data_IF_369000635510
#
_entry.id   IF_369000635510
#
_cell.length_a   1.000
_cell.length_b   1.000
_cell.length_c   1.000
_cell.angle_alpha   90.00
_cell.angle_beta   90.00
_cell.angle_gamma   90.00
#
_symmetry.space_group_name_H-M   'P 1'
#
loop_
_entity.id
_entity.type
_entity.pdbx_description
1 polymer ?
#
# COMPACT_ATOMS: atom_id res chain seq x y z
N UNK A 1 -46.39 -11.42 9.36
CA UNK A 1 -45.99 -12.01 8.12
C UNK A 1 -44.47 -11.13 8.31
N UNK A 2 -43.56 -11.97 7.93
CA UNK A 2 -41.87 -11.85 7.77
C UNK A 2 -41.97 -12.21 6.72
N UNK A 3 -41.10 -10.99 6.15
CA UNK A 3 -40.83 -11.07 4.81
C UNK A 3 -39.36 -11.29 4.63
N UNK A 4 -38.74 -12.15 4.28
CA UNK A 4 -37.25 -12.56 4.48
C UNK A 4 -36.52 -11.99 3.43
N UNK A 5 -35.63 -11.55 3.46
CA UNK A 5 -34.12 -10.92 3.09
C UNK A 5 -33.38 -12.42 3.32
N UNK A 6 -33.60 -12.54 1.78
CA UNK A 6 -32.29 -13.81 1.38
C UNK A 6 -30.87 -13.25 1.44
N UNK A 7 -29.90 -13.86 2.07
CA UNK A 7 -28.76 -13.72 2.40
C UNK A 7 -27.71 -13.50 1.23
N UNK A 8 -27.65 -12.55 0.51
CA UNK A 8 -27.13 -12.30 -0.72
C UNK A 8 -25.17 -12.52 -0.17
N UNK A 9 -24.93 -13.53 -0.55
CA UNK A 9 -23.60 -13.91 -1.12
C UNK A 9 -22.82 -12.82 -0.99
N UNK A 10 -22.11 -11.73 -0.73
CA UNK A 10 -20.90 -10.66 -0.62
C UNK A 10 -20.04 -11.56 -1.62
N UNK A 11 -20.01 -10.80 -2.73
CA UNK A 11 -18.99 -11.44 -4.25
C UNK A 11 -17.74 -10.68 -3.34
N UNK A 12 -16.43 -11.62 -3.28
CA UNK A 12 -15.17 -10.97 -3.32
C UNK A 12 -14.94 -9.39 -4.13
N UNK A 13 -15.35 -9.37 -4.92
CA UNK A 13 -15.30 -8.14 -5.77
C UNK A 13 -15.96 -6.70 -4.66
N UNK A 14 -17.29 -7.10 -4.31
CA UNK A 14 -17.91 -6.19 -3.66
C UNK A 14 -17.10 -5.85 -2.13
N UNK A 15 -16.62 -6.99 -1.31
CA UNK A 15 -15.74 -7.04 -0.15
C UNK A 15 -14.04 -6.02 -0.38
N UNK A 16 -13.70 -5.94 -1.26
CA UNK A 16 -12.56 -5.57 -1.94
C UNK A 16 -12.68 -3.94 -2.63
N UNK A 17 -14.08 -3.90 -3.15
CA UNK A 17 -14.50 -2.36 -2.94
C UNK A 17 -14.37 -1.29 -1.50
N UNK A 18 -14.98 -2.04 -0.51
CA UNK A 18 -14.96 -1.76 0.47
C UNK A 18 -13.44 -1.73 1.43
N UNK A 19 -12.96 -2.55 1.19
CA UNK A 19 -11.64 -2.35 1.65
C UNK A 19 -10.38 -1.48 1.17
N UNK A 20 -10.43 -0.99 -0.42
CA UNK A 20 -9.81 -0.30 -0.45
C UNK A 20 -9.98 1.46 -0.64
N UNK A 21 -10.61 2.14 0.06
CA UNK A 21 -11.35 3.25 0.06
C UNK A 21 -10.81 4.01 1.48
N UNK A 22 -10.27 5.30 1.37
CA UNK A 22 -10.11 5.70 2.80
C UNK A 22 -9.17 6.79 2.41
N UNK A 23 -9.18 8.17 3.22
CA UNK A 23 -8.39 9.15 3.13
C UNK A 23 -6.97 8.67 4.63
N UNK A 24 -5.89 8.87 3.94
CA UNK A 24 -4.97 9.16 4.73
C UNK A 24 -4.74 10.04 5.69
N UNK A 25 -4.84 10.00 6.88
CA UNK A 25 -3.84 10.18 7.99
C UNK A 25 -2.81 9.89 8.71
N UNK A 26 -1.62 10.47 8.70
CA UNK A 26 -0.52 9.92 9.21
C UNK A 26 -0.44 9.73 10.77
N UNK A 27 -1.70 9.13 11.12
CA UNK A 27 -1.58 8.88 12.77
C UNK A 27 -1.46 7.27 12.43
N UNK A 28 -0.55 6.88 13.85
CA UNK A 28 0.31 5.38 14.15
C UNK A 28 -0.76 4.97 14.44
N UNK A 29 -1.63 5.26 14.81
CA UNK A 29 -2.98 4.37 15.67
C UNK A 29 -4.56 5.17 15.99
N UNK A 30 -5.58 4.51 15.32
CA UNK A 30 -6.85 4.74 15.52
C UNK A 30 -7.93 3.74 16.34
N UNK A 31 -8.38 4.25 17.12
CA UNK A 31 -9.49 3.96 17.93
C UNK A 31 -10.61 2.78 16.79
N UNK A 32 -10.72 1.71 16.72
CA UNK A 32 -11.45 1.64 15.81
C UNK A 32 -12.99 0.94 16.17
N UNK A 33 -13.07 0.80 17.47
CA UNK A 33 -13.81 0.07 18.49
C UNK A 33 -13.68 0.47 19.82
N UNK A 34 -15.00 0.69 20.97
CA UNK A 34 -14.62 1.08 21.84
C UNK A 34 -13.17 0.15 22.56
N UNK A 35 -12.86 1.22 23.52
CA UNK A 35 -11.38 0.33 24.05
C UNK A 35 -10.74 -0.17 23.21
N UNK A 36 -11.06 -0.58 21.90
CA UNK A 36 -10.03 -1.48 20.85
C UNK A 36 -9.44 -0.34 20.05
N UNK A 37 -8.14 -0.35 19.79
CA UNK A 37 -6.87 0.44 18.99
C UNK A 37 -6.45 -0.36 17.95
N UNK A 38 -6.22 -0.02 16.77
CA UNK A 38 -5.89 -0.52 15.63
C UNK A 38 -4.20 0.41 15.23
N UNK A 39 -3.46 -0.02 15.10
CA UNK A 39 -2.28 0.36 15.25
C UNK A 39 -0.79 0.02 14.32
N UNK A 40 0.38 0.63 14.13
CA UNK A 40 1.58 0.21 13.43
C UNK A 40 2.30 -0.15 14.68
N UNK A 41 3.88 -0.93 14.53
CA UNK A 41 4.97 -1.27 15.19
C UNK A 41 5.32 0.36 15.83
N UNK A 42 5.39 1.32 15.41
CA UNK A 42 5.65 2.82 15.71
C UNK A 42 5.47 3.05 17.24
N UNK A 43 3.55 3.20 17.32
CA UNK A 43 2.94 3.07 18.21
C UNK A 43 3.35 2.07 19.17
N UNK A 44 3.46 0.97 18.99
CA UNK A 44 3.20 -0.70 19.73
C UNK A 44 4.95 0.06 20.55
N UNK A 45 5.83 0.82 19.86
CA UNK A 45 7.22 0.92 20.55
C UNK A 45 7.34 1.94 21.46
N UNK A 46 6.13 3.15 21.28
CA UNK A 46 6.22 4.32 22.39
C UNK A 46 4.89 3.76 23.34
N UNK A 47 6.15 3.56 24.39
CA UNK A 47 5.79 3.17 25.57
C UNK A 47 5.07 4.68 26.32
N UNK A 48 5.48 5.95 26.11
CA UNK A 48 4.66 6.99 26.77
C UNK A 48 3.08 7.58 25.61
N UNK A 49 3.36 7.12 24.67
CA UNK A 49 1.85 7.35 23.82
C UNK A 49 1.21 5.98 24.29
N UNK A 50 1.43 4.82 24.93
CA UNK A 50 0.48 3.25 25.00
C UNK A 50 -0.06 4.19 26.14
N UNK A 51 1.07 4.52 27.39
CA UNK A 51 0.44 4.97 28.85
C UNK A 51 -0.58 6.17 28.60
N UNK A 52 -0.19 7.50 27.57
CA UNK A 52 -0.87 8.63 27.92
C UNK A 52 -2.88 7.79 26.95
N UNK A 53 -2.55 6.98 26.24
CA UNK A 53 -3.72 6.32 25.38
C UNK A 53 -4.07 5.31 26.51
N UNK A 54 -3.62 4.93 27.69
CA UNK A 54 -4.34 4.11 28.82
C UNK A 54 -4.39 2.64 28.27
N UNK A 55 -3.58 2.56 27.33
CA UNK A 55 -3.57 1.02 26.77
C UNK A 55 -2.42 0.29 27.96
N UNK A 56 -3.66 -0.74 27.97
CA UNK A 56 -3.31 -1.73 29.47
C UNK A 56 -2.79 -2.86 28.37
N UNK A 57 -3.25 -3.53 27.25
CA UNK A 57 -3.28 -4.53 27.16
C UNK A 57 -2.30 -4.78 25.27
N UNK A 58 -1.58 -5.52 24.97
CA UNK A 58 -1.17 -5.60 23.82
C UNK A 58 -1.30 -6.55 22.91
N UNK A 59 -1.81 -7.19 21.65
CA UNK A 59 -2.01 -7.97 20.95
C UNK A 59 -1.07 -7.63 19.53
N UNK A 60 0.14 -8.42 19.61
CA UNK A 60 0.41 -8.18 18.22
C UNK A 60 0.61 -9.22 17.31
N UNK A 61 0.16 -9.22 16.34
CA UNK A 61 -0.01 -9.68 14.78
C UNK A 61 1.12 -10.20 14.26
N UNK A 62 2.46 -9.86 14.20
CA UNK A 62 3.98 -10.31 13.95
C UNK A 62 4.92 -10.48 14.84
N UNK A 63 4.39 -11.13 15.81
CA UNK A 63 5.64 -11.83 16.85
C UNK A 63 6.17 -12.36 16.20
N UNK A 64 7.88 -12.40 16.86
CA UNK A 64 8.77 -14.18 16.64
C UNK A 64 9.60 -13.30 15.12
N UNK A 65 9.85 -11.65 14.91
CA UNK A 65 10.83 -11.78 13.41
C UNK A 65 11.46 -10.90 14.23
N UNK A 66 12.47 -10.44 13.36
CA UNK A 66 13.83 -9.29 13.54
C UNK A 66 13.29 -7.87 14.17
N UNK A 67 12.10 -7.62 14.46
CA UNK A 67 11.71 -6.18 13.95
C UNK A 67 10.77 -6.01 15.39
N UNK A 68 10.58 -7.04 16.58
CA UNK A 68 9.26 -7.06 17.34
C UNK A 68 10.30 -7.88 18.69
N UNK A 69 10.86 -6.90 19.16
CA UNK A 69 11.52 -7.22 20.72
C UNK A 69 10.01 -6.67 21.45
N UNK A 70 9.15 -7.41 21.75
CA UNK A 70 8.23 -6.87 23.52
C UNK A 70 7.73 -8.13 23.62
N UNK A 71 7.97 -8.13 24.68
CA UNK A 71 8.13 -8.89 25.87
C UNK A 71 7.28 -8.35 26.82
N UNK A 72 7.07 -9.20 28.02
CA UNK A 72 6.58 -8.87 29.48
C UNK A 72 7.89 -7.99 29.61
N UNK A 73 9.29 -8.44 29.18
CA UNK A 73 10.42 -7.20 29.83
C UNK A 73 10.71 -6.10 28.92
N UNK A 74 10.17 -5.33 27.87
CA UNK A 74 10.02 -3.93 27.04
C UNK A 74 8.79 -3.39 27.66
N UNK A 75 7.24 -4.11 28.14
CA UNK A 75 6.15 -3.48 28.71
C UNK A 75 6.47 -3.34 30.10
N UNK A 76 6.58 -3.87 31.12
CA UNK A 76 7.33 -4.08 32.32
C UNK A 76 5.68 -4.60 32.68
N UNK A 77 5.40 -3.73 34.32
CA UNK A 77 4.36 -4.50 34.25
C UNK A 77 3.04 -4.25 34.17
N UNK A 78 3.12 -2.93 33.24
CA UNK A 78 2.10 -1.65 32.94
C UNK A 78 1.58 -2.35 31.96
N UNK A 79 1.64 -3.04 30.81
CA UNK A 79 0.83 -3.71 29.97
C UNK A 79 1.08 -5.01 29.59
N UNK A 80 0.34 -6.11 29.69
CA UNK A 80 -0.17 -7.47 29.23
C UNK A 80 0.00 -7.58 28.00
N UNK A 81 1.10 -8.31 27.40
CA UNK A 81 1.53 -8.75 25.75
C UNK A 81 0.72 -10.01 25.59
N UNK A 82 0.43 -10.42 24.39
CA UNK A 82 0.06 -11.41 23.83
C UNK A 82 0.67 -11.55 22.30
N UNK A 83 1.53 -12.24 21.97
CA UNK A 83 1.92 -12.49 20.73
C UNK A 83 1.59 -13.63 19.68
N UNK A 84 1.08 -12.83 18.74
CA UNK A 84 0.88 -13.98 17.52
C UNK A 84 1.76 -14.15 16.60
N UNK A 85 2.38 -15.47 16.80
CA UNK A 85 3.76 -15.53 15.50
C UNK A 85 3.07 -15.91 14.14
N UNK A 86 2.91 -14.59 13.60
CA UNK A 86 1.85 -14.41 12.23
C UNK A 86 3.09 -13.89 11.43
N UNK A 87 3.43 -14.96 10.04
CA UNK A 87 4.26 -14.21 9.59
C UNK A 87 3.64 -13.18 8.60
N UNK A 88 4.29 -12.24 8.22
CA UNK A 88 4.01 -11.32 7.25
C UNK A 88 4.16 -11.87 5.90
N UNK A 89 3.51 -12.63 5.53
CA UNK A 89 4.00 -13.24 3.78
C UNK A 89 2.51 -13.58 4.31
N UNK A 90 2.10 -13.79 2.44
CA UNK A 90 0.39 -13.30 1.80
C UNK A 90 0.52 -14.84 2.03
N UNK A 91 1.17 -15.83 1.89
CA UNK A 91 1.27 -17.28 2.15
C UNK A 91 0.56 -17.50 3.26
N UNK A 92 1.01 -17.10 4.54
CA UNK A 92 0.82 -17.41 6.10
C UNK A 92 -0.74 -17.42 6.33
N UNK A 93 -0.99 -18.66 6.85
CA UNK A 93 -2.29 -19.14 7.28
C UNK A 93 -2.52 -18.00 8.38
N UNK A 94 -3.42 -17.04 8.71
CA UNK A 94 -4.21 -16.57 9.77
C UNK A 94 -5.36 -16.88 10.38
N UNK A 95 -5.94 -17.31 9.40
CA UNK A 95 -7.57 -17.91 9.81
C UNK A 95 -7.37 -18.70 10.92
N UNK A 96 -5.91 -19.42 11.30
CA UNK A 96 -6.36 -20.58 12.61
C UNK A 96 -5.80 -19.30 14.29
N UNK A 97 -5.57 -18.40 13.67
CA UNK A 97 -5.57 -17.34 14.98
C UNK A 97 -6.66 -16.39 14.83
N UNK A 98 -8.15 -16.77 14.27
CA UNK A 98 -8.91 -15.70 14.01
C UNK A 98 -10.05 -16.09 15.69
N UNK A 99 -10.33 -16.84 15.82
CA UNK A 99 -10.91 -17.51 17.19
C UNK A 99 -10.37 -17.39 18.31
N UNK A 100 -9.20 -17.82 18.44
CA UNK A 100 -8.73 -17.55 20.17
C UNK A 100 -7.85 -16.14 20.07
N UNK A 101 -7.77 -15.19 19.02
CA UNK A 101 -7.07 -13.78 19.22
C UNK A 101 -8.92 -13.14 18.99
N UNK A 102 -9.92 -13.42 18.37
CA UNK A 102 -11.19 -12.85 18.62
C UNK A 102 -11.96 -13.24 20.67
N UNK A 103 -11.39 -14.50 20.69
CA UNK A 103 -11.67 -14.68 22.35
C UNK A 103 -10.73 -13.99 23.23
N UNK A 104 -9.27 -13.76 22.91
CA UNK A 104 -8.84 -12.86 23.53
C UNK A 104 -9.41 -11.54 23.71
N UNK A 105 -9.14 -10.81 22.79
CA UNK A 105 -9.80 -9.66 22.80
C UNK A 105 -11.39 -9.30 23.45
N UNK A 106 -12.26 -10.27 23.26
CA UNK A 106 -12.94 -9.98 23.94
C UNK A 106 -12.82 -10.14 25.54
N UNK A 107 -12.06 -11.02 25.90
CA UNK A 107 -11.70 -11.04 27.27
C UNK A 107 -11.33 -10.01 27.48
N UNK A 108 -10.21 -9.36 27.16
CA UNK A 108 -9.73 -8.41 27.53
C UNK A 108 -10.80 -7.02 27.66
N UNK A 109 -11.64 -6.94 26.55
CA UNK A 109 -12.93 -5.58 26.60
C UNK A 109 -13.61 -6.25 27.24
N UNK A 110 -13.92 -7.18 27.91
CA UNK A 110 -15.07 -7.65 28.89
C UNK A 110 -14.46 -7.24 30.61
N UNK A 111 -13.33 -6.66 30.57
CA UNK A 111 -12.52 -6.00 32.04
C UNK A 111 -12.98 -4.98 31.88
N UNK A 112 -13.29 -4.01 33.30
CA UNK A 112 -13.55 -2.93 33.27
C UNK A 112 -12.23 -2.00 33.34
N UNK A 113 -12.19 -0.76 32.56
CA UNK A 113 -11.12 -0.08 31.98
C UNK A 113 -10.22 -0.47 31.31
N UNK A 114 -9.92 -1.93 31.07
CA UNK A 114 -9.12 -2.39 29.80
C UNK A 114 -9.30 -2.21 28.67
N UNK A 115 -7.68 -1.17 27.77
CA UNK A 115 -7.96 -0.87 26.70
C UNK A 115 -6.83 -1.75 25.71
N UNK A 116 -6.75 -2.40 24.62
CA UNK A 116 -6.43 -2.89 23.61
C UNK A 116 -5.66 -2.43 22.53
N UNK A 117 -4.52 -2.39 22.43
CA UNK A 117 -3.65 -2.08 21.18
C UNK A 117 -3.96 -3.54 20.30
N UNK A 118 -3.94 -3.64 19.01
CA UNK A 118 -3.68 -4.63 18.36
C UNK A 118 -2.91 -4.09 17.18
N UNK A 119 -1.61 -4.56 17.02
CA UNK A 119 -0.82 -4.15 15.71
C UNK A 119 0.14 -5.30 14.82
N UNK A 120 0.24 -4.93 13.93
CA UNK A 120 1.75 -5.79 13.18
C UNK A 120 2.27 -4.55 12.93
N UNK A 121 3.36 -5.10 11.67
CA UNK A 121 4.31 -3.93 11.24
C UNK A 121 3.79 -2.90 11.09
N UNK A 122 3.10 -2.62 10.01
CA UNK A 122 2.70 -1.47 9.68
C UNK A 122 0.68 -1.33 9.56
N UNK A 123 -0.19 -1.79 10.54
CA UNK A 123 -1.27 -1.86 11.18
C UNK A 123 -2.16 -2.09 9.95
N UNK A 124 -2.05 -2.25 8.68
CA UNK A 124 -2.93 -2.79 7.54
C UNK A 124 -3.46 -3.60 7.46
N UNK A 125 -2.91 -4.65 8.01
CA UNK A 125 -2.94 -6.58 6.79
C UNK A 125 -3.65 -7.38 8.43
N UNK A 126 -2.75 -7.84 9.01
CA UNK A 126 -2.94 -8.78 10.02
C UNK A 126 -3.60 -8.37 11.51
N UNK A 127 -3.10 -7.56 11.64
CA UNK A 127 -4.06 -6.33 13.19
C UNK A 127 -5.43 -6.23 12.41
N UNK A 128 -5.63 -5.74 11.15
CA UNK A 128 -6.93 -5.29 10.98
C UNK A 128 -7.45 -6.75 10.71
N UNK A 129 -6.87 -7.79 9.86
CA UNK A 129 -7.71 -9.57 10.01
C UNK A 129 -8.35 -9.32 10.98
N UNK A 130 -7.38 -9.60 12.55
CA UNK A 130 -8.01 -9.96 13.93
C UNK A 130 -8.95 -9.19 14.10
N UNK A 131 -9.22 -7.79 14.30
CA UNK A 131 -9.98 -7.30 14.81
C UNK A 131 -11.39 -7.14 14.18
N UNK A 132 -11.53 -7.47 12.28
CA UNK A 132 -12.45 -8.02 11.93
C UNK A 132 -12.70 -9.03 12.18
N UNK A 133 -12.21 -10.33 12.67
CA UNK A 133 -12.42 -11.84 13.08
C UNK A 133 -13.73 -11.28 14.67
N UNK A 134 -13.21 -10.53 15.22
CA UNK A 134 -13.13 -10.45 16.56
C UNK A 134 -14.71 -9.60 16.29
N UNK A 135 -15.00 -8.91 15.58
CA UNK A 135 -16.17 -8.19 15.67
C UNK A 135 -17.32 -9.31 14.77
N UNK A 136 -16.71 -10.07 14.20
CA UNK A 136 -17.79 -11.18 13.34
C UNK A 136 -18.00 -12.03 14.03
N UNK A 137 -17.03 -12.32 15.07
CA UNK A 137 -16.96 -13.47 16.40
C UNK A 137 -18.03 -13.26 17.21
N UNK A 138 -17.99 -11.95 17.64
CA UNK A 138 -18.11 -11.62 18.95
C UNK A 138 -19.44 -10.36 19.13
N UNK A 139 -19.24 -9.46 17.98
CA UNK A 139 -20.38 -8.57 18.07
C UNK A 139 -21.24 -9.07 16.67
N UNK A 140 -21.00 -9.96 16.32
CA UNK A 140 -22.36 -10.55 15.28
C UNK A 140 -22.15 -10.00 14.12
N UNK A 141 -21.35 -8.78 13.91
CA UNK A 141 -20.55 -8.20 12.89
C UNK A 141 -21.16 -8.62 11.50
N UNK A 142 -21.77 -8.60 10.09
CA UNK A 142 -21.31 -9.43 8.86
C UNK A 142 -19.99 -8.99 8.23
N UNK A 143 -19.62 -9.40 7.73
CA UNK A 143 -18.19 -8.78 7.32
C UNK A 143 -18.16 -7.18 6.65
N UNK A 144 -19.33 -7.20 6.09
CA UNK A 144 -19.41 -5.94 5.45
C UNK A 144 -19.37 -4.49 6.46
N UNK A 145 -20.36 -5.11 7.17
CA UNK A 145 -20.45 -4.20 8.43
C UNK A 145 -19.68 -3.88 9.96
N UNK A 146 -18.72 -5.30 10.00
CA UNK A 146 -17.17 -4.97 10.65
C UNK A 146 -16.21 -4.08 10.03
N UNK A 147 -16.21 -4.51 8.25
CA UNK A 147 -15.31 -3.44 7.92
C UNK A 147 -15.56 -1.82 7.63
N UNK A 148 -16.93 -1.38 7.75
CA UNK A 148 -17.32 -0.11 7.31
C UNK A 148 -17.16 0.63 9.05
N UNK A 149 -17.35 -0.26 9.93
CA UNK A 149 -16.91 -0.11 11.62
C UNK A 149 -15.34 0.33 11.58
N UNK A 150 -14.92 -0.59 10.87
CA UNK A 150 -13.20 -0.18 10.72
C UNK A 150 -12.76 1.23 10.45
N UNK A 151 -13.53 1.01 9.38
CA UNK A 151 -13.12 2.23 8.28
C UNK A 151 -13.47 3.60 8.49
N UNK A 152 -14.38 3.63 9.63
CA UNK A 152 -15.10 5.35 9.48
C UNK A 152 -14.47 5.47 10.70
N UNK A 153 -13.85 4.67 11.56
CA UNK A 153 -13.60 4.76 12.91
C UNK A 153 -11.47 4.44 12.88
N UNK A 154 -11.35 3.76 11.47
CA UNK A 154 -9.86 3.87 11.38
C UNK A 154 -9.29 4.98 10.19
N UNK A 155 -8.33 5.60 10.08
CA UNK A 155 -8.11 6.80 8.88
C UNK A 155 -6.95 5.55 8.58
N UNK A 156 -6.80 4.57 8.44
CA UNK A 156 -5.80 3.56 7.57
C UNK A 156 -6.63 2.60 6.56
N UNK A 157 -6.08 2.70 5.33
CA UNK A 157 -6.75 1.86 4.54
C UNK A 157 -6.34 0.15 5.33
N UNK A 158 -7.64 -0.48 5.26
CA UNK A 158 -7.74 -1.99 5.50
C UNK A 158 -7.60 -2.65 4.39
N UNK A 159 -6.43 -3.46 3.81
CA UNK A 159 -5.83 -4.34 3.00
C UNK A 159 -5.43 -4.51 1.58
N UNK A 160 -4.44 -5.40 1.61
CA UNK A 160 -4.39 -5.85 0.16
C UNK A 160 -4.08 -7.11 0.36
N UNK A 161 -4.41 -7.92 1.07
CA UNK A 161 -4.34 -9.51 1.58
C UNK A 161 -5.15 -10.07 1.27
N UNK A 162 -6.70 -10.12 1.35
CA UNK A 162 -8.03 -11.34 1.30
C UNK A 162 -7.77 -12.13 0.35
N UNK A 163 -7.28 -11.67 -0.83
CA UNK A 163 -7.68 -12.63 -1.58
C UNK A 163 -6.33 -13.69 -1.92
N UNK A 164 -5.61 -13.77 -0.83
CA UNK A 164 -4.03 -15.32 -1.57
C UNK A 164 -4.71 -16.46 -1.00
N UNK A 165 -4.40 -17.25 -1.81
CA UNK A 165 -4.90 -18.87 -1.60
C UNK A 165 -5.40 -19.60 -0.50
N UNK A 166 -6.40 -20.26 -0.21
CA UNK A 166 -6.87 -21.19 0.95
C UNK A 166 -7.73 -21.49 1.25
N UNK A 167 -8.97 -21.21 0.75
CA UNK A 167 -10.23 -21.53 0.80
C UNK A 167 -10.75 -22.57 -0.44
N UNK A 168 -10.05 -23.77 0.57
CA UNK A 168 -10.72 -25.30 -0.27
C UNK A 168 -12.20 -25.59 0.24
N UNK A 169 -13.12 -25.11 -0.27
CA UNK A 169 -14.36 -25.39 0.94
C UNK A 169 -14.63 -26.62 0.89
N UNK A 170 -14.63 -27.35 2.12
CA UNK A 170 -15.66 -28.48 2.48
C UNK A 170 -16.90 -27.72 3.10
N UNK A 171 -18.03 -28.43 2.55
CA UNK A 171 -19.61 -28.15 2.82
C UNK A 171 -20.26 -29.38 3.40
N UNK A 172 -20.47 -28.92 4.20
CA UNK A 172 -21.17 -29.89 5.13
C UNK A 172 -22.90 -29.57 4.63
N UNK A 173 -23.58 -30.33 3.69
CA UNK A 173 -24.81 -30.30 3.50
C UNK A 173 -24.85 -31.63 4.11
N UNK A 174 -26.44 -31.34 5.17
CA UNK A 174 -27.05 -32.42 5.00
C UNK A 174 -28.08 -32.70 4.02
N UNK A 175 -28.54 -33.94 3.68
CA UNK A 175 -29.51 -34.43 2.64
C UNK A 175 -29.40 -33.98 0.94
N UNK A 176 -29.23 -34.98 0.28
CA UNK A 176 -30.07 -35.06 -0.74
C UNK A 176 -29.90 -34.42 -2.22
N UNK A 177 -29.37 -35.39 -3.15
CA UNK A 177 -29.96 -35.15 -4.29
C UNK A 177 -30.33 -34.08 -5.42
N UNK A 178 -29.44 -33.77 -6.28
CA UNK A 178 -29.84 -33.74 -7.81
C UNK A 178 -28.48 -32.98 -8.90
N UNK A 179 -28.14 -34.33 -9.49
CA UNK A 179 -27.96 -34.51 -10.98
C UNK A 179 -26.71 -33.54 -11.34
N UNK A 180 -25.60 -33.93 -12.36
CA UNK A 180 -24.40 -34.20 -12.97
C UNK A 180 -24.38 -33.82 -13.60
N UNK A 181 -24.87 -32.21 -14.09
CA UNK A 181 -24.79 -31.47 -15.36
C UNK A 181 -24.27 -30.49 -15.70
N UNK A 182 -23.78 -29.53 -15.08
CA UNK A 182 -22.84 -28.09 -15.31
C UNK A 182 -21.63 -27.81 -15.03
N UNK A 183 -20.96 -29.03 -15.19
CA UNK A 183 -19.32 -28.65 -14.91
C UNK A 183 -18.23 -27.49 -16.27
N UNK A 184 -19.03 -27.15 -16.84
CA UNK A 184 -18.51 -26.56 -17.76
C UNK A 184 -18.85 -24.91 -18.19
N UNK A 185 -18.86 -24.47 -17.18
CA UNK A 185 -18.44 -22.61 -17.29
C UNK A 185 -17.95 -22.04 -16.48
N UNK A 186 -16.52 -22.22 -17.09
CA UNK A 186 -15.38 -21.80 -16.22
C UNK A 186 -15.60 -20.04 -16.17
N UNK A 187 -15.35 -20.31 -14.67
CA UNK A 187 -15.17 -18.53 -13.87
C UNK A 187 -13.81 -17.52 -13.99
N UNK A 188 -13.90 -17.01 -15.44
CA UNK A 188 -12.68 -15.90 -15.42
C UNK A 188 -12.41 -15.10 -14.16
N UNK A 189 -11.95 -16.16 -13.33
CA UNK A 189 -11.58 -15.08 -11.65
C UNK A 189 -10.60 -13.66 -12.64
N UNK A 190 -11.02 -12.83 -12.25
CA UNK A 190 -10.02 -11.57 -12.06
C UNK A 190 -9.28 -11.66 -11.56
N UNK A 191 -7.73 -12.18 -11.97
CA UNK A 191 -6.68 -11.71 -10.82
C UNK A 191 -6.33 -10.45 -10.71
N UNK A 192 -5.89 -10.29 -9.70
CA UNK A 192 -5.16 -8.44 -9.27
C UNK A 192 -4.01 -8.74 -9.40
N UNK A 193 -3.23 -7.73 -9.76
CA UNK A 193 -1.86 -7.43 -10.19
C UNK A 193 -1.10 -7.79 -8.47
N UNK A 194 -0.77 -8.33 -7.54
CA UNK A 194 0.18 -8.18 -6.58
C UNK A 194 1.58 -7.40 -6.99
N UNK A 195 2.37 -6.95 -6.21
CA UNK A 195 3.89 -6.87 -5.97
C UNK A 195 4.63 -7.52 -6.45
N UNK A 196 4.51 -8.86 -6.15
CA UNK A 196 5.35 -10.21 -6.70
C UNK A 196 5.25 -10.27 -8.31
N UNK A 197 4.09 -10.03 -8.78
CA UNK A 197 3.77 -10.23 -10.09
C UNK A 197 4.42 -8.91 -10.64
N UNK A 198 4.61 -7.95 -10.29
CA UNK A 198 5.39 -6.57 -10.58
C UNK A 198 7.02 -7.15 -10.51
N UNK A 199 7.54 -7.30 -9.42
CA UNK A 199 8.79 -7.89 -9.44
C UNK A 199 9.27 -8.57 -10.31
N UNK A 200 8.26 -9.38 -10.58
CA UNK A 200 8.76 -10.62 -11.95
C UNK A 200 9.02 -9.91 -13.18
N UNK A 201 8.08 -9.16 -13.52
CA UNK A 201 8.18 -8.41 -14.56
C UNK A 201 9.28 -7.30 -14.44
N UNK A 202 9.58 -6.63 -13.37
CA UNK A 202 10.59 -6.14 -13.20
C UNK A 202 11.97 -7.06 -13.25
N UNK A 203 11.55 -7.94 -12.99
CA UNK A 203 13.63 -8.96 -13.11
C UNK A 203 13.22 -9.36 -14.54
N UNK A 204 12.14 -9.01 -15.46
CA UNK A 204 12.60 -9.84 -16.93
C UNK A 204 13.41 -8.21 -17.73
N UNK A 205 13.86 -7.11 -17.24
CA UNK A 205 14.69 -5.93 -17.57
C UNK A 205 16.13 -6.67 -17.65
N UNK A 206 17.57 -6.67 -18.63
CA UNK A 206 18.27 -7.38 -19.18
C UNK A 206 19.46 -5.68 -19.06
N UNK A 207 19.09 -4.99 -18.97
CA UNK A 207 19.74 -3.52 -19.55
C UNK A 207 20.40 -3.35 -18.50
N UNK A 208 21.28 -2.67 -18.92
CA UNK A 208 22.75 -1.69 -18.35
C UNK A 208 21.47 -0.09 -17.63
N UNK A 209 22.30 -0.23 -16.34
CA UNK A 209 21.51 1.09 -15.54
C UNK A 209 22.61 2.69 -16.10
N UNK A 210 22.28 2.94 -17.18
CA UNK A 210 23.19 4.22 -17.54
C UNK A 210 23.05 5.20 -16.64
N UNK A 211 23.67 6.61 -17.00
CA UNK A 211 23.50 7.63 -15.98
C UNK A 211 22.01 8.11 -16.38
N UNK A 212 21.32 8.15 -17.65
CA UNK A 212 20.49 8.80 -18.42
C UNK A 212 20.05 8.07 -19.43
N UNK A 213 18.60 7.83 -19.73
CA UNK A 213 17.78 7.12 -20.81
C UNK A 213 16.82 8.12 -21.14
N UNK A 214 16.11 8.18 -22.49
CA UNK A 214 14.92 8.85 -22.80
C UNK A 214 13.88 8.04 -22.93
N UNK A 215 12.71 7.52 -21.45
CA UNK A 215 12.06 6.51 -21.64
C UNK A 215 10.55 6.55 -21.88
N UNK A 216 10.38 8.49 -22.47
CA UNK A 216 9.03 8.34 -23.23
C UNK A 216 9.66 9.42 -24.24
N UNK A 217 8.89 10.32 -24.76
CA UNK A 217 9.62 11.30 -25.94
C UNK A 217 9.59 12.15 -24.96
N UNK A 218 10.81 12.87 -25.06
CA UNK A 218 11.27 14.00 -24.41
C UNK A 218 10.84 13.64 -22.88
N UNK A 219 11.27 12.93 -21.93
CA UNK A 219 11.26 12.69 -20.61
C UNK A 219 12.26 11.06 -20.34
N UNK A 220 13.47 11.89 -19.48
CA UNK A 220 14.66 11.27 -19.50
C UNK A 220 14.36 10.94 -18.11
N UNK A 221 14.82 9.67 -17.40
CA UNK A 221 15.34 9.10 -16.12
C UNK A 221 16.57 9.53 -16.03
N UNK A 222 16.88 10.00 -14.88
CA UNK A 222 18.97 9.84 -14.58
C UNK A 222 18.72 9.93 -13.66
N UNK A 223 20.50 9.18 -12.89
CA UNK A 223 21.61 9.63 -11.56
C UNK A 223 21.51 11.01 -11.45
N UNK A 224 21.92 11.12 -10.14
CA UNK A 224 22.40 12.17 -9.56
C UNK A 224 23.95 12.96 -10.21
N UNK A 225 24.16 11.94 -11.09
CA UNK A 225 25.67 12.35 -11.69
C UNK A 225 25.12 13.41 -12.98
N UNK A 226 24.68 12.48 -13.55
CA UNK A 226 24.18 13.63 -14.86
C UNK A 226 23.46 14.94 -14.04
N UNK A 227 22.62 14.73 -13.23
CA UNK A 227 21.28 16.19 -12.94
C UNK A 227 22.24 17.18 -12.33
N UNK A 228 23.74 16.84 -11.74
CA UNK A 228 24.84 17.65 -11.11
C UNK A 228 25.52 18.23 -12.75
N UNK A 229 25.33 17.55 -13.89
CA UNK A 229 26.41 18.11 -14.76
C UNK A 229 25.47 19.29 -15.76
N UNK A 230 25.26 20.65 -15.30
CA UNK A 230 24.58 21.24 -16.31
C UNK A 230 24.98 21.46 -17.74
N UNK A 231 26.02 21.44 -17.92
CA UNK A 231 26.26 21.52 -19.22
C UNK A 231 25.95 20.55 -19.96
N UNK A 232 25.95 19.50 -19.53
CA UNK A 232 25.58 17.96 -20.46
C UNK A 232 23.98 18.21 -20.44
N UNK A 233 23.67 18.40 -19.52
CA UNK A 233 22.09 18.48 -19.22
C UNK A 233 21.28 20.34 -20.59
N UNK A 234 22.47 21.01 -20.67
CA UNK A 234 22.02 21.83 -22.03
C UNK A 234 22.82 21.32 -22.76
N UNK A 235 23.49 20.96 -23.45
CA UNK A 235 23.59 19.77 -24.55
C UNK A 235 22.68 18.80 -25.21
N UNK A 236 22.46 18.39 -24.02
CA UNK A 236 20.59 17.27 -23.88
C UNK A 236 19.56 18.25 -24.51
N UNK A 237 19.79 19.46 -24.15
CA UNK A 237 18.31 20.15 -24.49
C UNK A 237 17.53 20.23 -23.07
N UNK A 238 17.65 19.95 -22.18
CA UNK A 238 16.91 19.88 -21.14
C UNK A 238 16.61 20.64 -20.65
N UNK A 239 15.26 21.38 -20.74
CA UNK A 239 14.65 22.52 -19.91
C UNK A 239 13.66 22.66 -18.89
N UNK A 240 13.37 21.12 -17.81
CA UNK A 240 13.40 21.16 -16.32
C UNK A 240 13.45 19.93 -16.15
N UNK A 241 13.62 20.26 -14.71
CA UNK A 241 14.34 19.20 -13.49
C UNK A 241 13.51 19.06 -12.89
N UNK A 242 13.11 17.57 -12.38
CA UNK A 242 12.55 17.41 -11.77
C UNK A 242 13.45 16.28 -10.48
N UNK A 243 13.89 16.75 -9.32
CA UNK A 243 14.42 15.93 -8.34
C UNK A 243 13.77 15.20 -7.15
N UNK A 244 13.52 13.87 -7.43
CA UNK A 244 13.04 13.11 -6.48
C UNK A 244 13.68 12.66 -5.08
N UNK A 245 15.01 13.31 -5.04
CA UNK A 245 16.15 12.89 -4.00
C UNK A 245 16.33 14.95 -3.49
N UNK A 246 15.77 15.44 -3.37
CA UNK A 246 16.01 16.85 -3.00
C UNK A 246 16.30 17.25 -1.17
N UNK A 247 17.33 17.54 -1.32
CA UNK A 247 18.32 17.69 -0.07
C UNK A 247 18.49 16.41 0.47
N UNK A 248 18.96 15.28 0.03
CA UNK A 248 19.43 14.20 0.43
C UNK A 248 21.15 13.74 0.04
N UNK A 249 21.92 13.11 1.00
CA UNK A 249 23.08 13.45 0.94
C UNK A 249 23.14 13.26 -0.69
N UNK A 250 24.45 14.07 -1.53
CA UNK A 250 25.15 13.42 -2.39
C UNK A 250 24.15 14.51 -3.56
N UNK A 251 22.82 14.43 -3.22
CA UNK A 251 21.91 14.96 -3.84
C UNK A 251 21.70 16.75 -4.14
N UNK A 252 22.86 17.46 -5.08
CA UNK A 252 22.76 18.84 -5.25
C UNK A 252 21.90 19.13 -6.35
N UNK A 253 21.03 20.16 -5.71
CA UNK A 253 20.10 21.23 -6.56
C UNK A 253 18.93 21.59 -6.18
N UNK A 254 18.76 23.10 -6.52
CA UNK A 254 17.63 24.02 -6.79
C UNK A 254 17.79 25.40 -7.73
N UNK A 255 16.90 26.06 -7.40
CA UNK A 255 16.42 27.20 -8.85
C UNK A 255 18.12 27.76 -8.96
N UNK A 256 18.93 27.82 -7.89
CA UNK A 256 19.62 28.68 -7.76
C UNK A 256 20.84 27.87 -8.37
N UNK A 257 21.12 26.83 -8.01
CA UNK A 257 21.96 25.73 -8.94
C UNK A 257 21.64 25.64 -10.32
N UNK A 258 20.26 25.36 -11.10
CA UNK A 258 20.42 25.54 -12.14
C UNK A 258 20.18 26.83 -13.22
N UNK A 259 20.06 27.78 -12.47
CA UNK A 259 19.67 29.43 -12.69
C UNK A 259 18.46 29.36 -13.62
N UNK A 260 18.33 30.42 -14.61
CA UNK A 260 17.29 30.88 -15.72
C UNK A 260 17.01 29.50 -16.74
N UNK A 261 17.96 28.60 -16.96
CA UNK A 261 18.20 28.02 -18.17
C UNK A 261 17.25 26.37 -17.76
N UNK A 262 17.05 26.12 -16.52
CA UNK A 262 16.55 25.02 -16.62
C UNK A 262 15.10 25.65 -15.28
N UNK A 263 13.91 25.72 -15.72
CA UNK A 263 12.90 24.72 -14.21
C UNK A 263 12.93 23.66 -13.36
N UNK A 264 13.05 24.06 -12.51
CA UNK A 264 13.50 23.20 -11.57
C UNK A 264 12.21 22.82 -10.58
N UNK A 265 12.09 21.83 -9.96
CA UNK A 265 10.88 20.99 -8.80
C UNK A 265 11.99 19.81 -7.85
N UNK A 266 11.85 20.26 -7.23
CA UNK A 266 12.48 19.67 -5.74
C UNK A 266 11.44 18.62 -4.95
N UNK A 267 11.23 17.37 -4.45
CA UNK A 267 10.77 16.95 -3.84
C UNK A 267 11.80 15.95 -3.11
N UNK A 268 11.09 15.96 -1.94
CA UNK A 268 12.57 15.55 -0.34
C UNK A 268 12.14 14.57 -0.23
N UNK A 269 11.95 13.33 -0.92
CA UNK A 269 11.51 12.37 -1.19
C UNK A 269 12.37 10.78 -0.65
N UNK A 270 12.66 10.19 0.88
CA UNK A 270 13.03 9.35 1.02
C UNK A 270 12.98 7.71 0.03
N UNK A 271 14.27 7.18 0.25
CA UNK A 271 13.69 5.50 -0.66
C UNK A 271 13.89 4.45 0.47
N UNK A 272 12.35 4.53 1.23
CA UNK A 272 12.36 3.51 2.40
C UNK A 272 10.99 2.76 1.99
N UNK A 273 11.04 2.08 3.00
CA UNK A 273 9.25 0.85 3.02
C UNK A 273 8.87 2.07 3.86
N UNK A 274 8.92 3.10 4.53
CA UNK A 274 7.71 3.52 4.98
C UNK A 274 7.34 5.35 4.49
N UNK A 275 7.96 5.77 3.52
CA UNK A 275 7.91 7.13 2.93
C UNK A 275 6.69 6.78 2.32
N UNK A 276 5.87 7.90 2.21
CA UNK A 276 4.69 7.86 1.45
C UNK A 276 5.17 8.90 0.15
N UNK A 277 5.49 8.50 -0.76
CA UNK A 277 5.74 8.90 -2.30
C UNK A 277 4.19 9.52 -2.84
N UNK A 278 3.20 8.90 -2.43
CA UNK A 278 1.87 9.17 -3.40
C UNK A 278 1.40 10.45 -2.97
N UNK A 279 1.73 11.12 -2.27
CA UNK A 279 1.41 12.56 -1.84
C UNK A 279 1.95 13.68 -3.11
N UNK A 280 2.93 12.73 -3.63
CA UNK A 280 3.75 13.81 -4.56
C UNK A 280 3.24 13.54 -5.84
N UNK A 281 2.53 12.54 -6.43
CA UNK A 281 2.37 11.64 -7.33
C UNK A 281 1.45 12.82 -8.56
N UNK A 282 0.40 13.36 -7.79
CA UNK A 282 0.00 14.31 -8.66
C UNK A 282 1.06 15.51 -9.38
N UNK A 283 1.45 16.06 -8.00
CA UNK A 283 2.74 17.16 -8.06
C UNK A 283 3.86 16.97 -9.36
N UNK A 284 4.31 15.45 -8.98
CA UNK A 284 5.33 15.35 -9.96
C UNK A 284 4.54 15.50 -11.53
N UNK A 285 3.68 14.42 -11.74
CA UNK A 285 2.79 14.45 -13.05
C UNK A 285 2.34 15.81 -13.43
N UNK A 286 2.13 16.44 -12.56
CA UNK A 286 1.40 18.11 -13.30
C UNK A 286 3.07 18.54 -13.59
N UNK A 287 4.11 18.57 -13.19
CA UNK A 287 5.32 19.17 -13.64
C UNK A 287 5.87 18.76 -14.69
N UNK A 288 6.19 17.31 -14.61
CA UNK A 288 6.21 16.46 -16.31
C UNK A 288 5.23 16.92 -17.24
N UNK A 289 4.05 16.52 -17.23
CA UNK A 289 2.77 17.14 -18.08
C UNK A 289 3.29 18.81 -18.53
N UNK A 290 3.20 19.51 -17.63
CA UNK A 290 3.77 20.67 -18.33
C UNK A 290 4.68 21.17 -18.98
N UNK A 291 6.33 20.97 -18.32
CA UNK A 291 7.36 20.97 -18.75
C UNK A 291 7.14 19.69 -20.33
N UNK A 292 6.59 19.11 -20.71
CA UNK A 292 6.74 18.63 -21.91
C UNK A 292 5.67 19.46 -22.92
N UNK A 293 4.46 19.68 -22.15
CA UNK A 293 3.92 20.81 -22.93
C UNK A 293 4.49 22.16 -23.23
N UNK A 294 5.58 22.23 -22.58
CA UNK A 294 6.01 23.63 -23.40
C UNK A 294 7.11 23.73 -24.45
N UNK A 295 7.24 24.17 -25.27
CA UNK A 295 7.85 24.55 -26.48
C UNK A 295 9.32 24.05 -26.04
N UNK A 296 10.05 23.13 -27.38
CA UNK A 296 11.23 22.68 -27.15
C UNK A 296 11.49 21.84 -25.39
N UNK A 297 10.28 21.17 -24.79
CA UNK A 297 10.02 21.02 -23.64
C UNK A 297 10.49 19.40 -23.70
N UNK A 298 12.02 19.21 -22.72
CA UNK A 298 12.22 18.25 -22.32
C UNK A 298 12.44 18.06 -20.69
N UNK A 299 12.08 17.09 -20.17
CA UNK A 299 11.77 17.08 -18.51
C UNK A 299 13.28 15.68 -18.40
N UNK A 300 13.75 15.91 -17.32
CA UNK A 300 14.62 15.24 -16.47
C UNK A 300 14.16 14.93 -15.23
N UNK A 301 13.86 13.28 -14.60
CA UNK A 301 13.08 12.89 -13.52
C UNK A 301 14.58 12.04 -12.88
N UNK A 302 15.14 12.75 -11.84
CA UNK A 302 16.25 11.72 -11.62
C UNK A 302 16.11 11.72 -10.12
N UNK A 303 16.59 10.93 -9.59
CA UNK A 303 17.31 10.60 -7.96
C UNK A 303 18.39 10.27 -7.66
N UNK A 304 19.31 9.36 -6.27
CA UNK A 304 20.23 9.05 -6.40
C UNK A 304 20.79 8.13 -7.43
N UNK A 305 20.12 7.15 -7.90
CA UNK A 305 20.35 6.37 -8.79
C UNK A 305 19.86 6.51 -9.68
N UNK A 306 18.46 6.61 -9.99
CA UNK A 306 17.63 6.64 -11.57
C UNK A 306 16.61 5.59 -11.59
N UNK A 307 16.73 4.91 -10.28
CA UNK A 307 16.09 3.28 -10.34
C UNK A 307 14.47 3.16 -9.60
N UNK A 308 14.44 3.67 -8.31
CA UNK A 308 13.28 3.68 -7.03
C UNK A 308 12.73 4.99 -7.26
N UNK A 309 12.93 6.11 -6.69
CA UNK A 309 12.06 7.52 -6.65
C UNK A 309 12.10 7.96 -7.93
N UNK A 310 12.21 8.62 -8.79
CA UNK A 310 12.35 9.01 -10.00
C UNK A 310 11.30 8.10 -11.10
N UNK A 311 11.81 6.81 -10.78
CA UNK A 311 10.90 6.00 -11.88
C UNK A 311 9.23 6.07 -11.34
N UNK A 312 9.29 5.42 -10.13
CA UNK A 312 7.96 5.71 -9.43
C UNK A 312 7.43 6.68 -9.76
N UNK A 313 7.98 7.86 -9.46
CA UNK A 313 7.04 9.46 -10.21
C UNK A 313 6.45 9.23 -12.07
N UNK A 314 7.84 8.50 -12.43
CA UNK A 314 7.54 8.63 -13.91
C UNK A 314 6.41 7.44 -14.29
N UNK A 315 5.91 6.53 -13.52
CA UNK A 315 5.53 5.51 -13.99
C UNK A 315 3.97 6.05 -13.38
N UNK A 316 3.64 7.28 -12.14
CA UNK A 316 2.68 7.57 -11.92
C UNK A 316 2.14 8.74 -13.01
N UNK A 317 3.22 9.45 -13.72
CA UNK A 317 2.70 10.68 -14.51
C UNK A 317 2.17 9.22 -15.88
N UNK A 318 2.66 8.78 -16.42
CA UNK A 318 2.16 7.60 -17.31
C UNK A 318 0.92 7.42 -16.83
N UNK A 319 0.21 6.83 -15.75
CA UNK A 319 -0.67 6.15 -15.18
C UNK A 319 -1.59 7.26 -15.42
N UNK A 320 -1.69 8.59 -14.51
CA UNK A 320 -2.21 10.03 -14.48
C UNK A 320 -2.93 10.37 -15.67
N UNK A 321 -1.26 10.73 -16.93
CA UNK A 321 -2.14 11.29 -17.97
C UNK A 321 -2.08 10.52 -18.99
N UNK A 322 -1.42 9.70 -19.40
CA UNK A 322 -1.27 8.52 -20.65
C UNK A 322 -2.53 7.64 -20.46
N UNK A 323 -2.99 7.43 -19.37
CA UNK A 323 -4.21 6.62 -18.29
C UNK A 323 -3.42 5.10 -18.70
N UNK A 324 -2.27 5.05 -18.94
CA UNK A 324 -1.58 3.26 -18.96
C UNK A 324 -1.90 2.77 -17.86
N UNK A 325 -2.27 1.29 -17.92
CA UNK A 325 -2.27 0.92 -16.54
C UNK A 325 -1.23 0.25 -15.75
N UNK A 326 -0.55 0.12 -14.84
CA UNK A 326 0.85 -0.01 -14.32
C UNK A 326 1.51 -1.11 -15.21
N UNK A 327 1.24 -2.15 -14.77
CA UNK A 327 1.91 -3.56 -15.85
C UNK A 327 2.35 -2.93 -17.42
N UNK A 328 1.14 -2.05 -18.15
CA UNK A 328 1.91 -1.54 -19.49
C UNK A 328 2.73 -0.71 -19.05
N UNK A 329 2.91 0.15 -18.29
CA UNK A 329 3.48 1.55 -17.84
C UNK A 329 5.10 0.91 -17.48
N UNK A 330 5.00 -0.17 -16.61
CA UNK A 330 6.32 -0.86 -16.25
C UNK A 330 6.99 -1.49 -17.51
N UNK A 331 6.44 -2.37 -18.21
CA UNK A 331 7.01 -2.89 -19.62
C UNK A 331 7.01 -2.09 -20.74
N UNK A 332 6.36 -0.79 -20.52
CA UNK A 332 6.81 0.45 -21.43
C UNK A 332 8.56 1.23 -20.79
N UNK A 333 8.52 0.90 -20.08
CA UNK A 333 9.82 1.98 -19.36
C UNK A 333 11.13 0.83 -19.13
N UNK A 334 10.89 -0.47 -18.99
CA UNK A 334 12.04 -1.66 -18.78
C UNK A 334 12.38 -1.94 -20.40
N UNK A 335 11.89 -1.46 -21.06
CA UNK A 335 12.41 -1.65 -23.10
C UNK A 335 12.98 -0.39 -22.34
N UNK A 336 13.66 0.62 -21.92
CA UNK A 336 14.52 1.70 -22.32
C UNK A 336 15.51 2.34 -21.48
N UNK A 337 14.95 1.73 -20.11
CA UNK A 337 15.82 2.05 -19.00
C UNK A 337 15.83 0.97 -18.02
N UNK A 338 16.61 -0.10 -16.94
CA UNK A 338 16.43 -0.61 -16.08
C UNK A 338 15.86 0.34 -14.77
N UNK A 339 14.68 -0.01 -14.15
CA UNK A 339 14.43 0.45 -13.37
C UNK A 339 13.78 -0.73 -11.59
N UNK A 340 14.30 -0.20 -10.89
CA UNK A 340 13.46 -0.76 -9.75
C UNK A 340 12.79 -0.25 -8.45
N UNK A 341 11.56 0.14 -8.63
CA UNK A 341 10.70 0.96 -7.36
C UNK A 341 11.22 -0.39 -5.88
N UNK A 342 11.39 0.44 -4.94
CA UNK A 342 11.09 -0.53 -3.58
C UNK A 342 9.75 -0.63 -3.78
N UNK A 343 9.16 -2.11 -2.75
CA UNK A 343 8.23 -2.57 -2.54
C UNK A 343 6.89 -1.59 -1.99
N UNK A 344 6.93 -0.82 -0.98
CA UNK A 344 6.46 0.00 -0.54
C UNK A 344 5.98 1.07 -2.11
N UNK A 345 6.90 1.75 -2.94
CA UNK A 345 6.45 2.40 -3.59
C UNK A 345 5.43 1.40 -5.10
N UNK A 346 5.89 0.25 -5.29
CA UNK A 346 5.17 -0.59 -6.12
C UNK A 346 3.63 -0.52 -5.40
N UNK A 347 3.75 -0.93 -4.05
CA UNK A 347 2.72 -1.07 -3.77
C UNK A 347 1.61 0.37 -3.67
N UNK A 348 1.84 1.64 -3.67
CA UNK A 348 1.59 2.75 -4.09
C UNK A 348 0.81 2.96 -5.23
N UNK A 349 1.50 2.40 -6.16
CA UNK A 349 1.42 2.74 -7.37
C UNK A 349 0.25 1.50 -7.71
N UNK A 350 -0.04 0.30 -7.10
CA UNK A 350 -0.55 -0.76 -7.45
C UNK A 350 -1.95 -0.29 -6.52
N UNK A 351 -1.93 1.01 -5.25
CA UNK A 351 -3.48 1.38 -5.12
C UNK A 351 -3.54 2.22 -5.95
N UNK A 352 -2.97 3.30 -6.78
CA UNK A 352 -3.20 4.40 -7.93
C UNK A 352 -3.86 3.68 -8.81
N UNK A 353 -3.23 2.88 -9.85
CA UNK A 353 -4.24 1.47 -11.00
C UNK A 353 -5.56 1.57 -10.50
N UNK A 354 -5.60 0.95 -9.27
CA UNK A 354 -7.09 0.64 -8.67
C UNK A 354 -8.03 1.60 -8.35
N UNK A 355 -7.49 3.31 -8.13
CA UNK A 355 -8.10 3.82 -8.13
C UNK A 355 -8.26 4.85 -9.64
N UNK A 356 -7.34 4.74 -10.12
CA UNK A 356 -7.58 4.80 -12.02
C UNK A 356 -8.85 4.12 -12.68
N UNK A 357 -8.58 2.78 -12.58
CA UNK A 357 -9.49 1.53 -12.71
C UNK A 357 -11.00 1.93 -12.45
N UNK A 358 -10.93 2.32 -11.20
CA UNK A 358 -12.49 2.82 -10.89
C UNK A 358 -13.07 3.78 -11.22
N UNK A 359 -12.58 4.63 -11.17
CA UNK A 359 -12.68 6.26 -11.92
C UNK A 359 -13.63 5.90 -13.19
N UNK A 360 -12.50 5.49 -14.35
CA UNK A 360 -13.17 4.69 -15.71
C UNK A 360 -14.11 3.95 -15.29
N UNK A 361 -14.47 3.14 -14.77
CA UNK A 361 -15.71 2.23 -15.05
C UNK A 361 -16.62 3.36 -14.63
N UNK A 362 -16.74 4.29 -13.26
CA UNK A 362 -17.68 4.94 -13.15
C UNK A 362 -18.36 6.09 -14.27
N UNK A 363 -17.48 6.43 -14.87
CA UNK A 363 -17.23 7.47 -15.87
C UNK A 363 -17.96 6.78 -17.39
N UNK A 364 -18.01 5.59 -17.31
CA UNK A 364 -18.69 4.89 -18.82
C UNK A 364 -20.32 4.21 -18.14
N UNK A 365 -20.44 4.40 -17.05
CA UNK A 365 -22.03 4.20 -16.74
C UNK A 365 -23.00 5.49 -16.30
N UNK A 366 -22.49 6.65 -16.41
CA UNK A 366 -23.37 7.82 -16.47
C UNK A 366 -22.61 8.26 -18.15
#
# INVERSE_FOLDING_TARGET
MCDGMKEGTLSIKALERFLFGGKRSGNHVDQVWPNLFLGDMSIANDRYGLWKLGISHVLNAAHGKTHCQGGHEFYGSSVEYCGVPADDSPAFDLSVYFRPCADYIHQVLSSPGARLLVHCAVGVSRSASLVLAYLMIHQQFPLLEAIKTVKENSRQHLLSTITGDGFSGTTLTQSGLITTEMTARRNKRMEYLSVKDLEKVLDSCTLDLHQIDEVWPNLYIGNVRIAQNRTALQCLGITHVLNAAHSKLGSIGDQKFYGSSFVYCGIPAEDSSHFDLDIYFRLAADFIHKGLKSPDGKVLVHCIMGMSRSSTLVLAYLMLYHHMPLRSAIQRIIQKRAIYPNRNFLALLLDLDLQLKRKRKTCVLL
#
